data_IF_510149070360
#
_entry.id   IF_510149070360
#
_cell.length_a   1.000
_cell.length_b   1.000
_cell.length_c   1.000
_cell.angle_alpha   90.00
_cell.angle_beta   90.00
_cell.angle_gamma   90.00
#
_symmetry.space_group_name_H-M   'P 1'
#
loop_
_entity.id
_entity.type
_entity.pdbx_description
1 polymer ?
#
# COMPACT_ATOMS: atom_id res chain seq x y z
N UNK A 1 -2.59 15.83 16.20
CA UNK A 1 -3.31 14.56 15.20
C UNK A 1 -2.56 14.64 14.11
N UNK A 2 -1.72 13.54 13.59
CA UNK A 2 -1.27 13.86 12.93
C UNK A 2 -1.85 13.14 11.52
N UNK A 3 -1.93 13.81 10.55
CA UNK A 3 -3.14 13.26 9.75
C UNK A 3 -1.92 12.03 8.88
N UNK A 4 -3.03 11.18 9.14
CA UNK A 4 -2.88 9.62 8.58
C UNK A 4 -2.56 10.01 6.90
N UNK A 5 -3.18 11.08 6.31
CA UNK A 5 -2.91 11.30 4.86
C UNK A 5 -0.95 11.06 4.55
N UNK A 6 -0.66 10.45 3.48
CA UNK A 6 0.44 10.23 3.15
C UNK A 6 1.41 11.90 2.54
N UNK A 7 2.15 12.31 3.22
CA UNK A 7 3.11 13.39 2.80
C UNK A 7 3.22 13.83 1.61
N UNK A 8 3.61 13.02 1.01
CA UNK A 8 4.03 12.48 -0.63
C UNK A 8 2.16 12.59 -1.21
N UNK A 9 1.69 12.62 -0.35
CA UNK A 9 -0.10 12.98 -1.33
C UNK A 9 0.24 13.58 -2.70
N UNK A 10 0.85 15.11 -2.48
CA UNK A 10 0.87 15.63 -3.77
C UNK A 10 1.47 15.34 -5.20
N UNK A 11 2.71 14.68 -4.54
CA UNK A 11 2.76 13.88 -5.98
C UNK A 11 2.60 12.09 -6.43
N UNK A 12 1.72 11.58 -5.01
CA UNK A 12 0.84 10.80 -5.50
C UNK A 12 0.08 11.35 -6.28
N UNK A 13 -1.21 12.53 -6.25
CA UNK A 13 -2.33 12.75 -7.40
C UNK A 13 -1.67 13.05 -8.30
N UNK A 14 -0.34 13.15 -8.97
CA UNK A 14 0.07 13.36 -9.64
C UNK A 14 0.24 12.22 -10.82
N UNK A 15 0.18 11.04 -10.31
CA UNK A 15 0.14 9.63 -10.94
C UNK A 15 -1.04 9.15 -10.88
N UNK A 16 -1.63 8.83 -9.41
CA UNK A 16 -2.69 8.20 -9.50
C UNK A 16 -3.43 9.35 -8.54
N UNK A 17 -4.63 10.10 -9.06
CA UNK A 17 -5.39 10.94 -8.08
C UNK A 17 -6.72 9.94 -7.73
N UNK A 18 -7.23 9.31 -8.02
CA UNK A 18 -8.25 8.33 -7.77
C UNK A 18 -8.04 7.64 -6.15
N UNK A 19 -6.82 7.43 -6.21
CA UNK A 19 -6.13 6.33 -5.10
C UNK A 19 -5.98 7.51 -3.62
N UNK A 20 -6.35 6.95 -2.76
CA UNK A 20 -6.02 7.55 -1.40
C UNK A 20 -5.40 6.99 -0.09
N UNK A 21 -3.86 7.37 -0.18
CA UNK A 21 -3.11 7.07 0.60
C UNK A 21 -3.05 7.33 1.94
N UNK A 22 -3.48 6.38 2.63
CA UNK A 22 -2.96 6.65 3.93
C UNK A 22 -2.31 6.04 4.58
N UNK A 23 -1.93 6.22 5.96
CA UNK A 23 -0.64 5.37 6.74
C UNK A 23 -1.63 4.64 7.78
N UNK A 24 -1.43 3.17 7.43
CA UNK A 24 -2.08 2.19 8.54
C UNK A 24 -1.16 1.60 8.83
N UNK A 25 -1.53 1.01 10.50
CA UNK A 25 -0.72 -0.09 10.71
C UNK A 25 -0.95 -1.41 10.09
N UNK A 26 0.17 -2.23 9.72
CA UNK A 26 0.18 -3.23 9.66
C UNK A 26 -1.40 -4.29 9.85
N UNK A 27 -1.33 -4.18 11.13
CA UNK A 27 -2.51 -4.50 11.46
C UNK A 27 -4.22 -3.95 11.50
N UNK A 28 -3.78 -2.67 11.44
CA UNK A 28 -5.55 -1.89 10.32
C UNK A 28 -5.31 -2.12 8.80
N UNK A 29 -4.20 -2.62 8.46
CA UNK A 29 -4.23 -2.31 7.01
C UNK A 29 -5.23 -4.09 6.36
N UNK A 30 -5.03 -5.04 8.15
CA UNK A 30 -5.22 -6.43 7.15
C UNK A 30 -5.59 -6.86 6.12
N UNK A 31 -3.91 -6.93 6.05
CA UNK A 31 -3.24 -8.08 4.97
C UNK A 31 -3.67 -9.20 4.69
N UNK A 32 -3.50 -10.07 3.20
CA UNK A 32 -3.53 -11.19 3.03
C UNK A 32 -2.94 -12.03 4.17
N UNK A 33 -3.59 -13.12 4.37
CA UNK A 33 -2.74 -14.27 5.55
C UNK A 33 -1.48 -14.64 4.59
N UNK A 34 -1.32 -14.77 3.37
CA UNK A 34 -0.02 -15.12 2.97
C UNK A 34 1.13 -14.00 2.96
N UNK A 35 0.89 -12.97 2.85
CA UNK A 35 1.56 -11.86 3.37
C UNK A 35 1.93 -11.43 5.10
N UNK A 36 1.10 -12.18 5.69
CA UNK A 36 1.15 -12.07 7.03
C UNK A 36 2.09 -13.52 7.54
N UNK A 37 2.20 -14.48 6.87
CA UNK A 37 2.91 -15.70 6.98
C UNK A 37 4.46 -15.49 6.81
N UNK A 38 4.19 -14.59 5.55
CA UNK A 38 5.73 -14.29 5.21
C UNK A 38 6.87 -12.49 6.25
N UNK A 39 5.94 -12.24 7.12
CA UNK A 39 6.09 -11.16 8.19
C UNK A 39 5.83 -11.42 9.38
N UNK A 40 6.15 -13.18 9.52
CA UNK A 40 6.30 -13.92 10.73
C UNK A 40 7.31 -13.48 11.58
N UNK A 41 7.35 -12.50 12.74
CA UNK A 41 8.26 -11.94 13.73
C UNK A 41 8.18 -10.62 13.22
N UNK A 42 7.54 -9.89 12.74
CA UNK A 42 7.58 -8.32 12.20
C UNK A 42 6.71 -7.91 13.38
N UNK A 43 6.97 -6.76 13.95
CA UNK A 43 5.49 -6.25 15.00
C UNK A 43 4.64 -5.51 14.22
N UNK A 44 3.49 -5.73 13.88
CA UNK A 44 2.48 -5.42 13.34
C UNK A 44 2.16 -4.21 13.37
N UNK A 45 1.95 -4.00 14.82
CA UNK A 45 1.90 -2.25 15.22
C UNK A 45 3.05 -1.34 15.90
N UNK A 46 3.94 -1.92 15.40
CA UNK A 46 5.29 -0.80 14.89
C UNK A 46 5.47 -0.66 13.75
N UNK A 47 4.88 -1.37 12.91
CA UNK A 47 5.25 -1.47 10.86
C UNK A 47 3.93 -0.50 10.44
N UNK A 48 4.16 0.57 10.15
CA UNK A 48 3.17 1.55 9.11
C UNK A 48 3.47 0.99 7.79
N UNK A 49 2.30 1.02 7.40
CA UNK A 49 2.03 0.53 5.61
C UNK A 49 1.67 2.09 5.01
N UNK A 50 2.05 2.57 3.57
CA UNK A 50 1.23 3.53 3.45
C UNK A 50 0.50 3.01 2.14
N UNK A 51 -0.66 3.31 2.17
CA UNK A 51 -1.68 2.58 1.25
C UNK A 51 -3.29 3.29 1.19
N UNK A 52 -3.63 2.16 -0.31
CA UNK A 52 -4.92 2.88 -0.16
C UNK A 52 -5.75 1.22 -0.39
N UNK A 53 -6.67 1.01 0.68
CA UNK A 53 -7.03 -0.34 1.38
C UNK A 53 -8.17 -0.65 0.20
N UNK A 54 -8.75 0.38 -0.42
CA UNK A 54 -10.00 0.05 -1.53
C UNK A 54 -8.93 -1.03 -2.34
N UNK A 55 -8.42 0.03 -3.05
CA UNK A 55 -7.44 -0.42 -4.41
C UNK A 55 -6.39 -1.40 -3.94
N UNK A 56 -6.14 -1.77 -2.51
CA UNK A 56 -5.19 -2.79 -2.39
C UNK A 56 -3.87 -1.91 -3.17
N UNK A 57 -3.26 -0.72 -2.76
CA UNK A 57 -2.38 -0.03 -3.94
C UNK A 57 -1.63 0.22 -2.87
N UNK A 58 -0.04 0.36 -2.98
CA UNK A 58 0.53 1.02 -1.69
C UNK A 58 1.86 1.44 -2.07
N UNK A 59 2.34 2.79 -1.39
CA UNK A 59 3.33 3.40 -2.07
C UNK A 59 4.64 2.63 -1.08
N UNK A 60 6.03 2.41 -2.11
CA UNK A 60 6.94 1.69 -1.62
C UNK A 60 7.58 2.88 -0.48
N UNK A 61 7.58 4.16 -0.75
CA UNK A 61 8.55 4.86 -0.66
C UNK A 61 8.56 5.23 1.20
N UNK A 62 6.92 4.90 1.50
CA UNK A 62 6.81 4.71 3.00
C UNK A 62 6.36 3.61 3.35
N UNK A 63 6.68 2.48 2.89
CA UNK A 63 6.37 1.26 3.30
C UNK A 63 7.40 0.29 3.34
N UNK A 64 8.01 -0.55 4.72
CA UNK A 64 9.08 -1.50 4.66
C UNK A 64 9.29 -2.46 3.54
N UNK A 65 10.79 -2.56 3.38
CA UNK A 65 10.82 -3.52 2.86
C UNK A 65 10.34 -5.15 3.18
N UNK A 66 10.38 -5.14 4.14
CA UNK A 66 9.90 -6.85 4.60
C UNK A 66 8.42 -6.90 4.00
N UNK A 67 7.58 -5.57 4.15
CA UNK A 67 6.36 -5.59 3.69
C UNK A 67 5.88 -5.49 2.63
N UNK A 68 6.74 -5.04 1.98
CA UNK A 68 6.67 -5.40 0.29
C UNK A 68 7.09 -6.50 -0.43
N UNK A 69 8.29 -7.18 0.42
CA UNK A 69 8.77 -8.57 0.04
C UNK A 69 7.88 -9.52 0.46
N UNK A 70 6.57 -9.79 1.39
CA UNK A 70 5.29 -9.51 1.60
C UNK A 70 4.14 -9.91 1.02
N UNK A 71 4.22 -8.51 0.48
CA UNK A 71 3.35 -8.44 -0.67
C UNK A 71 3.45 -8.97 -1.78
N UNK A 72 4.34 -9.25 -2.02
CA UNK A 72 4.99 -10.07 -3.71
C UNK A 72 4.69 -11.16 -3.53
N UNK A 73 3.90 -11.22 -4.89
CA UNK A 73 2.77 -12.20 -5.20
C UNK A 73 1.91 -12.26 -4.88
N UNK A 74 1.04 -11.28 -3.85
CA UNK A 74 -0.11 -10.90 -3.81
C UNK A 74 -0.90 -10.07 -4.45
N UNK A 75 -2.21 -10.27 -4.40
CA UNK A 75 -3.16 -9.09 -5.06
C UNK A 75 -2.39 -7.01 -4.77
N UNK A 76 -2.02 -7.09 -4.22
CA UNK A 76 -1.14 -6.20 -3.66
C UNK A 76 -0.50 -5.42 -4.57
N UNK A 77 -0.47 -4.18 -5.52
CA UNK A 77 0.39 -3.93 -6.23
C UNK A 77 1.09 -2.57 -6.00
N UNK A 78 2.27 -2.02 -6.45
CA UNK A 78 2.96 -1.01 -6.23
C UNK A 78 2.27 -0.04 -6.62
N UNK A 79 2.06 1.86 -6.43
CA UNK A 79 1.84 2.99 -6.77
C UNK A 79 1.96 3.23 -8.29
N UNK A 80 3.39 2.87 -8.45
CA UNK A 80 4.30 3.32 -9.66
C UNK A 80 3.66 2.29 -10.67
N UNK A 81 3.68 0.91 -9.99
CA UNK A 81 3.34 0.11 -11.48
C UNK A 81 1.81 -0.09 -11.70
N UNK A 82 0.95 0.10 -10.47
CA UNK A 82 -0.47 0.33 -11.23
C UNK A 82 -1.36 1.93 -11.51
N UNK A 83 -0.22 2.94 -11.47
CA UNK A 83 -0.79 4.29 -11.79
C UNK A 83 -0.47 4.46 -13.97
N UNK A 84 0.16 3.10 -14.00
CA UNK A 84 0.30 2.90 -15.49
C UNK A 84 -0.99 2.18 -15.98
N UNK A 85 -1.72 1.23 -15.51
CA UNK A 85 -3.01 1.54 -15.57
C UNK A 85 -3.98 2.78 -15.10
N UNK A 86 -4.17 3.15 -16.08
CA UNK A 86 -5.12 4.14 -15.80
C UNK A 86 -6.50 3.51 -15.96
N UNK A 87 -7.67 4.32 -15.76
CA UNK A 87 -9.01 3.85 -15.89
C UNK A 87 -9.62 3.26 -17.48
N UNK A 88 -8.35 3.15 -18.19
CA UNK A 88 -9.14 2.28 -19.17
C UNK A 88 -8.85 0.73 -19.76
N UNK A 89 -8.54 0.31 -18.86
CA UNK A 89 -8.38 -1.27 -18.91
C UNK A 89 -9.55 -2.05 -18.87
N UNK A 90 -10.11 -2.32 -19.15
CA UNK A 90 -11.34 -3.33 -19.61
C UNK A 90 -11.20 -4.97 -18.51
N UNK A 91 -10.25 -5.24 -17.63
CA UNK A 91 -10.20 -6.28 -16.67
C UNK A 91 -10.29 -5.94 -15.68
N UNK A 92 -11.37 -4.97 -15.42
CA UNK A 92 -12.12 -5.58 -13.88
C UNK A 92 -13.26 -6.26 -13.87
#
# INVERSE_FOLDING_TARGET
MSSRACPDWPDLMEIAPDLQFMHYTLREAQLPTDAFVKLEGVDLDAVSICCDLESHVYNPTHTEQAVMTALEGTHWMNVHEGAHHGPDDPAA
#
